data_IF_456737763210
#
_entry.id   IF_456737763210
#
_cell.length_a   1.000
_cell.length_b   1.000
_cell.length_c   1.000
_cell.angle_alpha   90.00
_cell.angle_beta   90.00
_cell.angle_gamma   90.00
#
_symmetry.space_group_name_H-M   'P 1'
#
loop_
_entity.id
_entity.type
_entity.pdbx_description
1 polymer ?
#
# COMPACT_ATOMS: atom_id res chain seq x y z
N UNK A 1 -42.16 8.03 -19.85
CA UNK A 1 -41.34 8.73 -18.51
C UNK A 1 -40.51 7.72 -18.48
N UNK A 2 -39.80 6.62 -19.41
CA UNK A 2 -38.45 6.00 -19.46
C UNK A 2 -37.09 6.36 -20.11
N UNK A 3 -37.68 7.69 -20.51
CA UNK A 3 -36.02 8.06 -21.05
C UNK A 3 -35.46 9.31 -20.06
N UNK A 4 -36.50 9.83 -19.77
CA UNK A 4 -35.98 11.13 -18.71
C UNK A 4 -34.56 10.87 -17.56
N UNK A 5 -35.33 9.46 -16.79
CA UNK A 5 -33.87 9.14 -15.59
C UNK A 5 -32.81 8.97 -15.94
N UNK A 6 -32.84 8.28 -17.80
CA UNK A 6 -31.08 7.61 -17.99
C UNK A 6 -30.74 9.32 -18.55
N UNK A 7 -31.05 10.37 -18.89
CA UNK A 7 -30.86 11.59 -19.35
C UNK A 7 -30.32 12.33 -18.42
N UNK A 8 -31.06 12.11 -17.37
CA UNK A 8 -31.02 13.15 -16.03
C UNK A 8 -29.21 11.98 -15.25
N UNK A 9 -29.34 10.60 -15.24
CA UNK A 9 -28.35 10.01 -14.64
C UNK A 9 -26.76 10.14 -15.35
N UNK A 10 -27.00 10.31 -17.17
CA UNK A 10 -25.95 10.98 -18.22
C UNK A 10 -25.54 12.27 -17.70
N UNK A 11 -26.26 13.05 -17.47
CA UNK A 11 -26.07 14.34 -16.89
C UNK A 11 -25.11 14.28 -16.00
N UNK A 12 -25.54 13.57 -14.89
CA UNK A 12 -24.96 13.51 -13.18
C UNK A 12 -23.35 13.05 -13.60
N UNK A 13 -23.42 12.19 -14.34
CA UNK A 13 -22.22 11.56 -15.10
C UNK A 13 -21.14 12.42 -15.40
N UNK A 14 -21.69 13.20 -16.69
CA UNK A 14 -20.64 14.65 -17.01
C UNK A 14 -19.97 15.35 -16.27
N UNK A 15 -21.49 15.74 -15.44
CA UNK A 15 -20.93 16.72 -14.60
C UNK A 15 -19.47 16.19 -13.01
N UNK A 16 -19.86 14.91 -13.15
CA UNK A 16 -19.15 14.24 -11.86
C UNK A 16 -17.86 14.04 -12.66
N UNK A 17 -17.25 13.64 -14.28
CA UNK A 17 -16.22 13.31 -14.93
C UNK A 17 -15.83 15.00 -14.77
N UNK A 18 -16.47 15.98 -15.23
CA UNK A 18 -15.97 17.48 -15.27
C UNK A 18 -15.17 17.76 -13.81
N UNK A 19 -15.84 17.63 -12.80
CA UNK A 19 -15.68 17.88 -11.65
C UNK A 19 -14.13 17.01 -11.00
N UNK A 20 -13.71 15.86 -11.48
CA UNK A 20 -13.11 14.78 -11.38
C UNK A 20 -12.02 15.52 -12.31
N UNK A 21 -11.64 16.19 -13.21
CA UNK A 21 -10.89 16.54 -13.97
C UNK A 21 -10.11 18.16 -13.70
N UNK A 22 -11.50 18.91 -12.34
CA UNK A 22 -10.78 19.78 -11.83
C UNK A 22 -9.98 19.40 -10.91
N UNK A 23 -10.84 18.81 -9.82
CA UNK A 23 -9.81 18.00 -8.85
C UNK A 23 -8.12 17.44 -9.16
N UNK A 24 -8.38 16.88 -10.07
CA UNK A 24 -6.48 16.50 -11.11
C UNK A 24 -5.55 17.76 -10.99
N UNK A 25 -6.20 18.99 -11.55
CA UNK A 25 -5.58 20.35 -11.80
C UNK A 25 -5.22 20.84 -10.19
N UNK A 26 -6.04 20.17 -9.29
CA UNK A 26 -5.33 21.01 -7.71
C UNK A 26 -4.04 19.96 -7.32
N UNK A 27 -4.26 18.69 -7.55
CA UNK A 27 -3.12 17.72 -7.47
C UNK A 27 -1.99 18.60 -8.24
N UNK A 28 -1.69 19.41 -8.97
CA UNK A 28 -0.55 20.19 -8.80
C UNK A 28 0.21 20.68 -7.88
N UNK A 29 -0.27 20.47 -6.81
CA UNK A 29 0.79 20.36 -5.34
C UNK A 29 2.16 19.32 -5.59
N UNK A 30 1.85 18.60 -6.11
CA UNK A 30 2.75 17.06 -6.08
C UNK A 30 3.78 17.38 -8.07
N UNK A 31 2.65 18.13 -8.83
CA UNK A 31 4.13 18.30 -10.03
C UNK A 31 5.44 19.40 -9.53
N UNK A 32 5.80 19.64 -8.48
CA UNK A 32 7.20 19.92 -8.51
C UNK A 32 7.96 19.11 -8.97
N UNK A 33 8.60 19.57 -9.89
CA UNK A 33 9.49 19.51 -10.59
C UNK A 33 11.17 18.78 -9.90
N UNK A 34 10.81 17.50 -9.40
CA UNK A 34 11.86 17.05 -9.29
C UNK A 34 13.76 17.23 -9.94
N UNK A 35 13.57 17.62 -10.77
CA UNK A 35 14.70 17.92 -11.85
C UNK A 35 15.66 19.06 -11.10
N UNK A 36 15.23 20.14 -10.49
CA UNK A 36 15.96 20.95 -9.39
C UNK A 36 16.67 20.45 -7.79
N UNK A 37 16.20 19.45 -7.74
CA UNK A 37 16.66 18.48 -6.81
C UNK A 37 18.18 17.90 -6.97
N UNK A 38 19.03 18.85 -6.64
CA UNK A 38 20.44 18.08 -6.61
C UNK A 38 20.29 17.05 -5.85
N UNK A 39 20.40 15.84 -6.51
CA UNK A 39 20.37 14.25 -5.14
C UNK A 39 21.90 14.65 -4.94
N UNK A 40 21.70 14.57 -3.57
CA UNK A 40 22.69 14.64 -2.59
C UNK A 40 23.64 13.79 -3.40
N UNK A 41 24.67 13.88 -3.96
CA UNK A 41 25.86 12.37 -3.96
C UNK A 41 25.70 11.33 -2.47
N UNK A 42 24.84 10.07 -2.78
CA UNK A 42 24.91 9.15 -1.78
C UNK A 42 26.08 8.73 -1.45
N UNK A 43 27.16 8.75 -0.94
CA UNK A 43 28.21 7.72 -0.41
C UNK A 43 27.81 6.66 -1.40
N UNK A 44 29.14 6.30 -2.03
CA UNK A 44 29.33 5.75 -2.66
C UNK A 44 29.60 4.39 -1.84
N UNK A 45 28.57 4.03 -1.30
CA UNK A 45 28.75 2.68 -0.51
C UNK A 45 29.44 1.47 -1.18
N UNK A 46 30.62 1.32 -0.71
CA UNK A 46 31.29 0.21 -0.86
C UNK A 46 30.42 -1.49 -1.36
N UNK A 47 30.70 -1.72 -2.08
CA UNK A 47 30.23 -2.87 -2.45
C UNK A 47 29.74 -4.01 -1.48
N UNK A 48 31.37 -4.09 0.07
CA UNK A 48 31.11 -4.53 1.34
C UNK A 48 30.24 -4.21 2.06
N UNK A 49 29.59 -3.05 1.74
CA UNK A 49 29.12 -2.35 3.40
C UNK A 49 27.98 -3.19 2.46
N UNK A 50 27.24 -2.74 1.37
CA UNK A 50 25.70 -3.47 0.96
C UNK A 50 25.83 -4.78 1.05
N UNK A 51 27.07 -5.68 0.95
CA UNK A 51 26.71 -7.40 0.82
C UNK A 51 26.67 -7.12 3.02
N UNK A 52 27.30 -6.48 3.81
CA UNK A 52 26.82 -6.37 4.97
C UNK A 52 25.74 -6.20 6.11
N UNK A 53 24.89 -4.90 5.01
CA UNK A 53 23.84 -5.01 5.86
C UNK A 53 22.50 -5.40 5.21
N UNK A 54 22.76 -5.93 3.41
CA UNK A 54 22.04 -7.34 3.36
C UNK A 54 21.73 -8.54 4.01
N UNK A 55 23.10 -8.78 4.74
CA UNK A 55 23.43 -9.74 5.32
C UNK A 55 22.43 -9.91 6.81
N UNK A 56 22.86 -8.39 7.07
CA UNK A 56 22.09 -7.85 8.48
C UNK A 56 20.26 -8.11 8.40
N UNK A 57 19.82 -7.65 7.58
CA UNK A 57 18.29 -8.16 6.87
C UNK A 57 18.29 -8.93 6.84
N UNK A 58 18.90 -10.04 5.83
CA UNK A 58 18.31 -11.29 5.93
C UNK A 58 18.56 -11.81 6.91
N UNK A 59 19.55 -11.49 8.41
CA UNK A 59 19.23 -12.10 9.74
C UNK A 59 18.06 -11.77 10.83
N UNK A 60 17.33 -10.60 10.58
CA UNK A 60 16.95 -9.62 11.40
C UNK A 60 15.22 -10.15 10.77
N UNK A 61 15.37 -10.94 9.15
CA UNK A 61 13.64 -11.08 8.79
C UNK A 61 13.47 -12.39 9.15
N UNK A 62 14.77 -13.49 9.11
CA UNK A 62 14.77 -14.63 9.56
C UNK A 62 14.02 -15.16 10.71
N UNK A 63 14.44 -13.74 11.59
CA UNK A 63 14.35 -14.27 13.04
C UNK A 63 12.44 -13.50 13.34
N UNK A 64 12.36 -12.11 12.60
CA UNK A 64 10.77 -11.97 12.41
C UNK A 64 9.86 -13.00 12.07
N UNK A 65 9.90 -13.54 10.87
CA UNK A 65 9.72 -14.86 10.32
C UNK A 65 9.41 -16.04 11.14
N UNK A 66 9.82 -15.96 11.77
CA UNK A 66 9.81 -17.88 12.59
C UNK A 66 9.34 -17.25 14.25
N UNK A 67 9.21 -15.69 14.35
CA UNK A 67 8.19 -15.22 15.33
C UNK A 67 6.96 -15.28 14.88
N UNK A 68 6.43 -15.01 13.40
CA UNK A 68 5.40 -14.57 12.60
C UNK A 68 4.53 -15.81 12.68
N UNK A 69 5.54 -16.94 12.53
CA UNK A 69 5.32 -18.15 12.30
C UNK A 69 4.47 -18.96 13.00
N UNK A 70 5.38 -19.12 14.46
CA UNK A 70 4.55 -19.35 15.70
C UNK A 70 3.61 -18.82 16.51
N UNK A 71 3.52 -17.62 16.04
CA UNK A 71 2.76 -16.44 16.73
C UNK A 71 0.84 -16.84 15.70
N UNK A 72 1.50 -17.07 13.98
CA UNK A 72 0.45 -17.65 13.28
C UNK A 72 -0.14 -18.73 13.86
N UNK A 73 0.45 -20.24 13.63
CA UNK A 73 0.07 -21.61 14.52
C UNK A 73 -0.41 -21.11 15.92
N UNK A 74 -0.16 -20.58 17.10
CA UNK A 74 -0.66 -20.62 17.96
C UNK A 74 -1.82 -19.95 17.90
N UNK A 75 -2.59 -19.08 17.38
CA UNK A 75 -3.93 -17.86 16.82
C UNK A 75 -4.55 -19.29 15.93
N UNK A 76 -3.89 -19.92 14.75
CA UNK A 76 -4.86 -21.01 14.10
C UNK A 76 -5.52 -22.17 15.15
N UNK A 77 -4.76 -22.54 16.26
CA UNK A 77 -4.78 -23.52 17.40
C UNK A 77 -5.97 -23.05 18.65
N UNK A 78 -6.13 -21.77 18.84
CA UNK A 78 -6.53 -21.03 19.39
C UNK A 78 -8.22 -20.87 19.11
N UNK A 79 -8.29 -20.51 17.52
CA UNK A 79 -9.16 -20.07 16.62
C UNK A 79 -10.06 -21.64 16.50
N UNK A 80 -9.55 -22.74 16.78
CA UNK A 80 -9.98 -23.87 16.35
C UNK A 80 -10.26 -24.43 17.55
N UNK A 81 -9.91 -24.40 18.51
CA UNK A 81 -10.33 -25.17 20.03
C UNK A 81 -11.66 -23.62 20.23
N UNK A 82 -11.84 -22.47 19.27
CA UNK A 82 -13.03 -21.85 20.19
C UNK A 82 -14.14 -22.34 19.49
N UNK A 83 -13.58 -22.25 17.87
CA UNK A 83 -14.79 -22.80 17.02
C UNK A 83 -15.07 -24.20 17.84
N UNK A 84 -14.58 -24.99 18.30
CA UNK A 84 -15.06 -26.21 18.61
C UNK A 84 -15.67 -26.13 19.84
N UNK A 85 -15.60 -25.25 20.62
CA UNK A 85 -16.33 -25.28 21.69
C UNK A 85 -18.12 -24.57 20.83
N UNK A 86 -17.89 -23.63 20.39
CA UNK A 86 -18.72 -22.76 19.88
C UNK A 86 -19.76 -23.56 18.88
N UNK A 87 -19.52 -24.95 18.52
CA UNK A 87 -20.04 -25.39 17.54
C UNK A 87 -20.56 -26.52 18.68
N UNK A 88 -20.01 -26.72 19.76
CA UNK A 88 -20.81 -27.97 20.53
C UNK A 88 -21.71 -27.29 21.39
#
# INVERSE_FOLDING_TARGET
MEGEGSMAAANNSLKNNRNLLYKRKEKKVLSGSYAKIKLKKFPELTSEELLKIKERIHRENKTIRQKQVVGFILFLLGFISFLYVLLK
#
